data_IF_066024095676
#
_entry.id   IF_066024095676
#
_cell.length_a   1.000
_cell.length_b   1.000
_cell.length_c   1.000
_cell.angle_alpha   90.00
_cell.angle_beta   90.00
_cell.angle_gamma   90.00
#
_symmetry.space_group_name_H-M   'P 1'
#
loop_
_entity.id
_entity.type
_entity.pdbx_description
1 polymer ?
#
# COMPACT_ATOMS: atom_id res chain seq x y z
N UNK A 1 5.05 8.25 -21.83
CA UNK A 1 4.19 7.31 -20.73
C UNK A 1 4.59 7.96 -19.21
N UNK A 2 3.70 8.77 -18.54
CA UNK A 2 4.24 9.61 -17.59
C UNK A 2 4.04 8.48 -16.78
N UNK A 3 5.69 8.88 -16.00
CA UNK A 3 5.59 8.00 -15.01
C UNK A 3 4.79 8.95 -13.44
N UNK A 4 3.53 8.13 -13.17
CA UNK A 4 3.12 9.27 -12.21
C UNK A 4 4.05 9.15 -10.94
N UNK A 5 4.64 10.05 -10.44
CA UNK A 5 5.87 9.91 -9.28
C UNK A 5 5.07 10.07 -8.10
N UNK A 6 5.03 8.23 -7.50
CA UNK A 6 4.19 8.56 -6.10
C UNK A 6 4.59 9.40 -4.95
N UNK A 7 3.14 10.30 -4.81
CA UNK A 7 3.28 11.76 -3.99
C UNK A 7 4.04 10.93 -2.78
N UNK A 8 5.31 11.54 -1.88
CA UNK A 8 5.21 10.76 -0.74
C UNK A 8 4.47 10.83 0.57
N UNK A 9 4.63 9.59 1.40
CA UNK A 9 3.43 10.08 2.80
C UNK A 9 3.50 10.84 3.65
N UNK A 10 2.76 12.06 3.36
CA UNK A 10 3.00 13.49 4.33
C UNK A 10 2.32 12.49 5.79
N UNK A 11 3.65 12.80 6.56
CA UNK A 11 3.56 12.18 8.25
C UNK A 11 3.03 13.33 8.97
N UNK A 12 2.93 14.76 8.39
CA UNK A 12 2.97 15.87 8.98
C UNK A 12 1.52 16.00 9.27
N UNK A 13 0.73 15.92 7.93
CA UNK A 13 -0.56 16.11 7.22
C UNK A 13 -1.08 15.01 7.93
N UNK A 14 -0.85 13.54 8.02
CA UNK A 14 -1.63 12.73 8.38
C UNK A 14 -1.37 12.95 10.07
N UNK A 15 -0.96 13.83 10.57
CA UNK A 15 -0.30 13.89 12.07
C UNK A 15 -2.13 14.82 12.13
N UNK A 16 -1.90 15.90 11.82
CA UNK A 16 -2.71 16.94 11.49
C UNK A 16 -4.45 16.31 11.38
N UNK A 17 -4.65 15.42 10.67
CA UNK A 17 -6.08 15.50 10.05
C UNK A 17 -6.32 13.75 11.15
N UNK A 18 -5.28 12.98 11.60
CA UNK A 18 -5.53 11.70 12.37
C UNK A 18 -6.43 12.74 14.12
N UNK A 19 -5.05 13.83 14.42
CA UNK A 19 -5.87 14.78 15.51
C UNK A 19 -6.88 15.24 15.43
N UNK A 20 -7.19 15.84 14.35
CA UNK A 20 -8.57 16.66 13.98
C UNK A 20 -9.64 15.42 14.09
N UNK A 21 -9.59 13.97 13.38
CA UNK A 21 -10.13 13.06 13.39
C UNK A 21 -10.93 12.02 14.89
N UNK A 22 -9.35 12.32 16.02
CA UNK A 22 -9.59 11.85 17.50
C UNK A 22 -10.50 13.22 18.24
N UNK A 23 -10.52 14.52 17.92
CA UNK A 23 -11.29 15.43 18.42
C UNK A 23 -12.53 15.21 17.83
N UNK A 24 -12.94 15.23 16.91
CA UNK A 24 -13.82 14.84 16.23
C UNK A 24 -14.86 13.26 16.54
N UNK A 25 -13.78 12.67 17.74
CA UNK A 25 -14.91 11.18 17.83
C UNK A 25 -14.69 9.78 17.03
N UNK A 26 -13.43 10.09 15.80
CA UNK A 26 -13.40 9.01 14.93
C UNK A 26 -12.44 8.03 16.06
N UNK A 27 -12.93 6.43 15.97
CA UNK A 27 -11.79 5.63 16.09
C UNK A 27 -10.47 5.64 16.02
N UNK A 28 -9.65 4.66 17.11
CA UNK A 28 -8.04 4.60 16.49
C UNK A 28 -8.05 3.08 15.41
N UNK A 29 -9.56 2.59 14.75
CA UNK A 29 -9.06 1.61 14.19
C UNK A 29 -8.53 1.48 13.03
N UNK A 30 -7.60 0.63 12.94
CA UNK A 30 -6.18 0.54 11.74
C UNK A 30 -7.26 0.36 10.48
N UNK A 31 -8.54 0.17 10.24
CA UNK A 31 -8.78 -0.04 8.96
C UNK A 31 -9.78 1.31 8.43
N UNK A 32 -10.63 1.48 9.70
CA UNK A 32 -11.69 2.25 9.00
C UNK A 32 -11.62 4.01 10.47
N UNK A 33 -10.83 4.08 10.81
CA UNK A 33 -10.36 5.09 12.11
C UNK A 33 -9.25 5.81 11.47
N UNK A 34 -8.52 6.82 12.40
CA UNK A 34 -7.51 7.75 12.48
C UNK A 34 -6.59 7.18 11.77
N UNK A 35 -5.98 6.00 11.80
CA UNK A 35 -5.23 4.98 11.52
C UNK A 35 -5.14 4.19 10.41
N UNK A 36 -5.88 4.29 9.56
CA UNK A 36 -6.29 3.52 8.55
C UNK A 36 -5.81 4.03 7.31
N UNK A 37 -5.12 5.44 6.52
CA UNK A 37 -4.11 5.59 6.04
C UNK A 37 -2.51 5.02 5.92
N UNK A 38 -2.31 5.78 7.46
CA UNK A 38 -1.04 4.57 8.09
C UNK A 38 -0.95 3.45 7.50
N UNK A 39 -1.61 2.47 8.15
CA UNK A 39 -1.54 0.97 8.01
C UNK A 39 -1.87 1.07 6.69
N UNK A 40 -2.62 1.63 5.32
CA UNK A 40 -2.40 0.98 3.92
C UNK A 40 -1.42 1.45 3.57
N UNK A 41 -0.75 2.88 4.42
CA UNK A 41 0.70 3.02 3.56
C UNK A 41 1.44 2.17 4.12
N UNK A 42 1.79 1.20 5.19
CA UNK A 42 2.35 0.50 5.45
C UNK A 42 2.70 -0.86 4.60
N UNK A 43 1.34 -1.22 4.44
CA UNK A 43 0.66 -2.92 4.22
C UNK A 43 1.50 -2.67 2.58
N UNK A 44 1.39 -1.60 1.80
CA UNK A 44 0.93 -1.46 0.39
C UNK A 44 2.58 -1.10 0.26
N UNK A 45 3.38 -0.70 1.02
CA UNK A 45 4.67 0.21 0.61
C UNK A 45 5.81 -1.46 1.11
N UNK A 46 5.19 -2.47 1.83
CA UNK A 46 5.17 -3.48 2.52
C UNK A 46 5.40 -4.61 1.43
N UNK A 47 4.15 -4.76 0.72
CA UNK A 47 3.89 -5.54 -1.01
C UNK A 47 4.43 -5.11 -2.20
N UNK A 48 4.95 -3.73 -2.47
CA UNK A 48 5.86 -3.12 -3.51
C UNK A 48 7.40 -3.36 -2.84
N UNK A 49 7.49 -3.59 -2.01
CA UNK A 49 9.28 -3.94 -1.53
C UNK A 49 9.42 -5.38 -2.06
N UNK A 50 8.44 -6.13 -1.57
CA UNK A 50 8.33 -7.61 -1.78
C UNK A 50 8.29 -7.69 -3.53
N UNK A 51 7.28 -6.89 -3.85
CA UNK A 51 7.62 -7.16 -5.80
C UNK A 51 8.65 -6.89 -6.25
N UNK A 52 9.44 -5.89 -5.44
CA UNK A 52 10.94 -5.30 -5.74
C UNK A 52 12.07 -6.73 -5.62
N UNK A 53 12.35 -7.11 -4.80
CA UNK A 53 12.79 -8.16 -4.58
C UNK A 53 12.79 -9.28 -4.98
N UNK A 54 11.22 -9.71 -5.15
CA UNK A 54 11.24 -10.90 -7.22
C UNK A 54 11.27 -10.37 -7.86
N UNK A 55 11.25 -8.99 -8.69
CA UNK A 55 11.74 -8.88 -9.54
C UNK A 55 13.68 -8.35 -9.78
N UNK A 56 14.24 -7.97 -8.70
CA UNK A 56 15.68 -8.35 -8.24
C UNK A 56 16.26 -9.69 -8.66
N UNK A 57 15.23 -10.69 -7.97
CA UNK A 57 15.53 -12.47 -8.15
C UNK A 57 15.51 -12.75 -9.12
N UNK A 58 14.54 -12.02 -9.78
CA UNK A 58 13.99 -13.13 -11.42
C UNK A 58 15.13 -12.13 -12.76
N UNK A 59 15.69 -11.08 -12.08
CA UNK A 59 16.87 -10.56 -13.08
C UNK A 59 17.95 -11.23 -12.70
N UNK A 60 18.36 -11.47 -11.54
CA UNK A 60 19.60 -12.22 -11.07
C UNK A 60 19.87 -13.59 -11.61
N UNK A 61 18.90 -14.09 -12.00
CA UNK A 61 18.15 -15.74 -12.42
C UNK A 61 18.48 -15.40 -14.12
N UNK A 62 18.82 -14.13 -14.39
CA UNK A 62 18.57 -13.82 -16.14
C UNK A 62 17.23 -13.78 -16.69
N UNK A 63 16.34 -13.84 -15.81
CA UNK A 63 14.47 -13.37 -16.11
C UNK A 63 14.86 -11.57 -16.49
N UNK A 64 13.94 -12.30 -18.09
CA UNK A 64 13.46 -10.54 -18.26
C UNK A 64 12.57 -10.12 -18.00
N UNK A 65 12.05 -10.25 -16.27
CA UNK A 65 10.73 -9.91 -15.79
C UNK A 65 10.81 -8.19 -15.32
N UNK A 66 9.48 -7.65 -15.58
CA UNK A 66 8.76 -6.53 -15.21
C UNK A 66 7.69 -6.01 -14.57
N UNK A 67 7.23 -5.15 -13.46
CA UNK A 67 6.36 -4.66 -13.26
C UNK A 67 5.21 -4.53 -14.45
N UNK A 68 3.99 -5.06 -14.36
CA UNK A 68 2.68 -5.18 -15.15
C UNK A 68 1.74 -4.38 -14.20
N UNK A 69 1.95 -2.85 -13.93
CA UNK A 69 1.11 -1.88 -13.57
C UNK A 69 0.79 -2.15 -11.76
N UNK A 70 -0.61 -1.56 -11.21
CA UNK A 70 -0.99 -2.04 -10.34
C UNK A 70 -2.86 -2.08 -9.81
N UNK A 71 -2.84 -2.99 -9.19
CA UNK A 71 -4.55 -3.78 -8.80
C UNK A 71 -5.15 -3.21 -7.80
N UNK A 72 -6.09 -2.98 -7.36
CA UNK A 72 -6.87 -2.63 -6.13
C UNK A 72 -7.37 -3.89 -5.68
N UNK A 73 -7.40 -3.85 -4.63
CA UNK A 73 -8.02 -5.41 -3.87
C UNK A 73 -8.64 -4.98 -2.35
N UNK A 74 -10.37 -5.04 -2.37
CA UNK A 74 -10.48 -5.14 -0.92
C UNK A 74 -10.57 -6.12 0.04
N UNK A 75 -9.73 -5.78 1.02
CA UNK A 75 -9.87 -7.00 1.96
C UNK A 75 -10.43 -6.72 3.55
N UNK A 76 -10.55 -7.87 3.56
CA UNK A 76 -11.21 -7.56 5.04
C UNK A 76 -10.50 -8.19 6.37
N UNK A 77 -10.65 -7.86 7.17
CA UNK A 77 -9.44 -7.37 8.23
C UNK A 77 -10.82 -8.34 9.17
N UNK A 78 -9.77 -9.40 10.09
CA UNK A 78 -10.10 -10.07 11.26
C UNK A 78 -11.50 -10.05 11.83
N UNK A 79 -11.20 -8.76 12.40
CA UNK A 79 -12.30 -8.31 13.96
C UNK A 79 -12.21 -6.48 13.38
N UNK A 80 -12.27 -5.59 11.95
CA UNK A 80 -11.60 -4.84 11.66
C UNK A 80 -12.21 -4.14 10.40
N UNK A 81 -13.31 -4.84 10.10
CA UNK A 81 -13.95 -4.57 8.85
C UNK A 81 -13.02 -4.45 7.45
N UNK A 82 -13.40 -3.63 6.49
CA UNK A 82 -13.38 -3.84 5.53
C UNK A 82 -12.37 -2.53 4.65
N UNK A 83 -11.43 -2.77 4.25
CA UNK A 83 -10.40 -1.71 3.85
C UNK A 83 -9.73 -1.75 1.84
N UNK A 84 -9.75 -0.80 1.13
CA UNK A 84 -9.20 -1.17 -0.14
C UNK A 84 -7.34 -0.77 0.10
N UNK A 85 -6.42 -1.76 -0.67
CA UNK A 85 -5.42 -1.89 -1.11
C UNK A 85 -4.94 -1.94 -2.65
N UNK A 86 -3.75 -0.93 -3.06
CA UNK A 86 -3.45 -1.51 -3.82
C UNK A 86 -1.53 -1.88 -4.28
N UNK A 87 -2.24 -2.74 -4.71
CA UNK A 87 -0.46 -3.77 -5.02
C UNK A 87 -0.36 -3.94 -6.48
N UNK A 88 1.65 -4.22 -6.52
CA UNK A 88 2.10 -4.08 -7.86
C UNK A 88 1.96 -5.44 -8.05
N UNK A 89 2.05 -6.11 -9.34
CA UNK A 89 1.79 -7.07 -9.93
C UNK A 89 2.83 -7.48 -11.07
N UNK A 90 4.05 -8.18 -11.46
CA UNK A 90 4.82 -9.11 -12.32
C UNK A 90 4.19 -9.23 -13.57
N UNK A 91 4.97 -9.27 -14.67
CA UNK A 91 4.25 -9.55 -16.07
C UNK A 91 4.27 -10.98 -16.60
N UNK A 92 4.96 -11.85 -16.12
CA UNK A 92 5.30 -13.34 -15.58
C UNK A 92 4.09 -13.57 -15.27
N UNK A 93 3.46 -13.22 -14.63
CA UNK A 93 1.77 -13.73 -13.36
C UNK A 93 2.79 -14.52 -12.21
N UNK A 94 4.16 -14.50 -11.78
CA UNK A 94 4.76 -15.40 -11.37
C UNK A 94 4.44 -14.97 -9.69
N UNK A 95 4.23 -13.47 -9.16
CA UNK A 95 3.94 -12.97 -8.10
C UNK A 95 2.85 -12.15 -7.88
#
# INVERSE_FOLDING_TARGET
MVMKEKTPFDFERFKEEAMQGLYNGKSLSPNDGVLAPLMKHLLESMMDSELESHLQEDKASGNSNRRNGKTKKTVRGLNTGTFELESGRDRSGTF
#
